data_IF_693233505288
#
_entry.id   IF_693233505288
#
_cell.length_a   1.000
_cell.length_b   1.000
_cell.length_c   1.000
_cell.angle_alpha   90.00
_cell.angle_beta   90.00
_cell.angle_gamma   90.00
#
_symmetry.space_group_name_H-M   'P 1'
#
loop_
_entity.id
_entity.type
_entity.pdbx_description
1 polymer ?
#
# COMPACT_ATOMS: atom_id res chain seq x y z
N UNK A 1 50.49 4.20 -26.64
CA UNK A 1 49.83 5.15 -25.61
C UNK A 1 48.89 5.43 -25.46
N UNK A 2 48.26 6.34 -26.75
CA UNK A 2 47.10 6.64 -26.87
C UNK A 2 46.25 6.02 -26.68
N UNK A 3 45.98 4.50 -27.03
CA UNK A 3 45.08 3.37 -27.09
C UNK A 3 44.98 3.26 -25.15
N UNK A 4 45.80 3.39 -24.12
CA UNK A 4 45.85 3.15 -22.56
C UNK A 4 44.68 4.46 -22.14
N UNK A 5 45.49 5.38 -22.61
CA UNK A 5 44.89 7.03 -22.10
C UNK A 5 42.97 7.04 -22.29
N UNK A 6 42.56 6.12 -23.48
CA UNK A 6 41.51 6.48 -23.70
C UNK A 6 40.46 5.43 -23.04
N UNK A 7 41.64 4.30 -22.51
CA UNK A 7 40.67 3.05 -21.63
C UNK A 7 40.53 3.70 -20.48
N UNK A 8 41.50 4.38 -19.44
CA UNK A 8 41.35 5.23 -18.44
C UNK A 8 40.35 6.20 -18.45
N UNK A 9 40.37 6.97 -19.28
CA UNK A 9 39.06 7.62 -19.54
C UNK A 9 37.60 7.76 -19.69
N UNK A 10 37.29 6.24 -20.26
CA UNK A 10 36.62 5.46 -20.12
C UNK A 10 35.95 4.83 -19.19
N UNK A 11 36.84 4.40 -18.44
CA UNK A 11 36.33 3.63 -17.12
C UNK A 11 35.08 4.41 -16.23
N UNK A 12 35.86 5.74 -15.51
CA UNK A 12 34.65 6.26 -15.12
C UNK A 12 33.62 7.07 -15.81
N UNK A 13 33.42 6.85 -16.92
CA UNK A 13 32.24 7.35 -17.69
C UNK A 13 31.10 5.79 -17.39
N UNK A 14 31.81 5.05 -17.44
CA UNK A 14 31.24 3.41 -17.96
C UNK A 14 30.78 3.10 -16.24
N UNK A 15 31.38 3.51 -15.49
CA UNK A 15 31.05 3.37 -13.62
C UNK A 15 30.17 4.37 -13.76
N UNK A 16 30.25 5.20 -14.12
CA UNK A 16 29.02 6.40 -13.47
C UNK A 16 27.61 5.73 -14.53
N UNK A 17 27.63 5.30 -15.64
CA UNK A 17 26.51 4.63 -16.57
C UNK A 17 25.76 3.77 -15.57
N UNK A 18 26.80 2.30 -15.05
CA UNK A 18 26.72 1.98 -14.17
C UNK A 18 25.72 2.17 -13.22
N UNK A 19 26.27 3.02 -12.02
CA UNK A 19 25.75 3.57 -10.76
C UNK A 19 24.65 3.91 -11.28
N UNK A 20 24.08 4.81 -12.22
CA UNK A 20 22.77 5.52 -12.64
C UNK A 20 22.04 4.51 -13.04
N UNK A 21 22.48 3.44 -13.84
CA UNK A 21 21.15 2.08 -14.36
C UNK A 21 20.87 1.51 -12.86
N UNK A 22 21.92 0.93 -12.06
CA UNK A 22 21.55 0.15 -11.22
C UNK A 22 20.90 1.36 -10.10
N UNK A 23 21.14 2.44 -9.49
CA UNK A 23 20.33 3.21 -8.70
C UNK A 23 19.23 3.49 -9.12
N UNK A 24 18.71 3.57 -10.88
CA UNK A 24 17.60 3.47 -11.44
C UNK A 24 16.74 2.38 -11.14
N UNK A 25 17.49 1.17 -11.50
CA UNK A 25 16.60 -0.13 -10.68
C UNK A 25 16.46 -0.35 -9.13
N UNK A 26 17.13 0.20 -8.47
CA UNK A 26 17.26 0.43 -7.34
C UNK A 26 16.18 1.33 -6.71
N UNK A 27 15.66 2.32 -7.18
CA UNK A 27 14.59 3.10 -6.56
C UNK A 27 13.22 3.09 -7.92
N UNK A 28 13.55 2.55 -8.93
CA UNK A 28 12.19 1.94 -9.96
C UNK A 28 12.40 0.92 -9.77
N UNK A 29 11.45 -0.07 -8.62
CA UNK A 29 11.58 -1.34 -8.98
C UNK A 29 10.98 -1.98 -10.50
N UNK A 30 10.82 -3.21 -11.09
CA UNK A 30 10.19 -3.75 -11.75
C UNK A 30 8.95 -3.81 -11.48
N UNK A 31 7.57 -3.13 -12.20
CA UNK A 31 5.95 -3.75 -11.88
C UNK A 31 6.15 -4.97 -11.75
N UNK A 32 6.25 -5.59 -10.68
CA UNK A 32 5.43 -6.98 -10.31
C UNK A 32 4.20 -7.26 -10.74
N UNK A 33 4.23 -8.43 -11.43
CA UNK A 33 3.50 -9.39 -11.88
C UNK A 33 2.25 -10.05 -10.87
N UNK A 34 0.56 -10.06 -11.13
CA UNK A 34 -0.03 -11.08 -10.21
C UNK A 34 0.95 -12.25 -10.00
N UNK A 35 1.57 -12.77 -9.03
CA UNK A 35 1.21 -14.09 -8.65
C UNK A 35 0.14 -15.04 -8.47
N UNK A 36 0.23 -16.40 -8.65
CA UNK A 36 -0.95 -17.27 -8.40
C UNK A 36 -1.77 -16.86 -6.99
N UNK A 37 -0.72 -16.67 -6.04
CA UNK A 37 -1.27 -16.20 -4.65
C UNK A 37 -2.41 -15.90 -5.07
N UNK A 38 -2.41 -14.07 -5.44
CA UNK A 38 -3.10 -13.17 -6.01
C UNK A 38 -4.60 -13.81 -6.43
N UNK A 39 -4.30 -14.39 -6.99
CA UNK A 39 -5.71 -14.90 -8.29
C UNK A 39 -6.29 -16.26 -7.04
N UNK A 40 -5.53 -16.91 -6.26
CA UNK A 40 -6.24 -17.70 -4.87
C UNK A 40 -6.95 -17.13 -4.24
N UNK A 41 -6.40 -15.48 -3.51
CA UNK A 41 -7.46 -14.89 -2.88
C UNK A 41 -8.40 -14.12 -3.40
N UNK A 42 -8.00 -13.64 -4.90
CA UNK A 42 -9.42 -13.62 -5.46
C UNK A 42 -10.58 -14.47 -5.78
N UNK A 43 -10.27 -15.80 -6.06
CA UNK A 43 -11.08 -16.50 -5.37
C UNK A 43 -11.61 -16.92 -4.42
N UNK A 44 -10.88 -17.01 -3.14
CA UNK A 44 -11.28 -16.94 -1.84
C UNK A 44 -12.33 -15.53 -1.54
N UNK A 45 -11.94 -14.16 -1.69
CA UNK A 45 -12.98 -13.14 -1.62
C UNK A 45 -14.05 -13.49 -2.53
N UNK A 46 -14.12 -14.12 -3.31
CA UNK A 46 -15.52 -14.40 -4.13
C UNK A 46 -16.61 -14.62 -3.02
N UNK A 47 -15.98 -15.89 -2.19
CA UNK A 47 -16.78 -16.37 -1.58
C UNK A 47 -17.20 -15.85 -0.05
N UNK A 48 -16.09 -14.84 -0.09
CA UNK A 48 -16.66 -13.56 1.19
C UNK A 48 -17.51 -12.96 0.63
N UNK A 49 -17.94 -12.55 -0.44
CA UNK A 49 -18.91 -11.69 -1.41
C UNK A 49 -18.16 -10.51 -1.21
N UNK A 50 -17.33 -10.20 -1.19
CA UNK A 50 -16.86 -9.13 -0.55
C UNK A 50 -17.01 -8.22 -1.80
N UNK A 51 -17.13 -6.38 -2.33
CA UNK A 51 -17.33 -5.61 -3.17
C UNK A 51 -16.17 -5.08 -3.13
N UNK A 52 -15.34 -5.21 -4.48
CA UNK A 52 -13.96 -5.42 -4.91
C UNK A 52 -13.96 -4.28 -6.02
N UNK A 53 -13.78 -3.37 -6.03
CA UNK A 53 -13.59 -2.29 -7.03
C UNK A 53 -12.52 -0.99 -7.27
N UNK A 54 -12.13 -1.45 -8.60
CA UNK A 54 -10.60 -0.37 -9.09
C UNK A 54 -11.38 0.48 -9.48
N UNK A 55 -9.70 1.35 -9.30
CA UNK A 55 -10.04 2.75 -9.96
C UNK A 55 -9.22 3.09 -10.19
N UNK A 56 -9.02 3.78 -11.62
CA UNK A 56 -7.62 4.33 -12.15
C UNK A 56 -6.72 2.75 -12.58
N UNK A 57 -7.09 1.84 -12.00
CA UNK A 57 -6.18 0.92 -11.73
C UNK A 57 -5.03 1.32 -10.56
N UNK A 58 -4.73 2.16 -10.00
CA UNK A 58 -3.78 2.84 -8.66
C UNK A 58 -4.53 2.65 -7.55
N UNK A 59 -5.76 2.31 -7.60
CA UNK A 59 -6.21 2.01 -6.22
C UNK A 59 -7.13 0.96 -6.30
N UNK A 60 -7.86 0.47 -5.27
CA UNK A 60 -9.13 -0.74 -5.00
C UNK A 60 -9.64 -0.06 -3.34
N UNK A 61 -10.15 -0.35 -3.43
CA UNK A 61 -11.64 0.24 -2.71
C UNK A 61 -12.53 -1.30 -2.07
N UNK A 62 -12.15 -1.68 -1.34
CA UNK A 62 -12.95 -3.12 -0.24
C UNK A 62 -14.00 -2.52 0.46
N UNK A 63 -15.30 -3.10 0.38
CA UNK A 63 -16.41 -2.91 1.28
C UNK A 63 -17.13 -4.14 1.53
N UNK A 64 -17.79 -4.35 2.58
CA UNK A 64 -18.88 -5.26 2.57
C UNK A 64 -20.15 -5.15 2.02
N UNK A 65 -20.79 -5.92 1.50
CA UNK A 65 -21.99 -6.22 0.85
C UNK A 65 -22.62 -6.76 1.77
N UNK A 66 -24.52 -7.01 1.80
CA UNK A 66 -25.53 -7.62 1.61
C UNK A 66 -25.17 -9.29 2.10
N UNK A 67 -24.81 -9.53 1.05
CA UNK A 67 -24.37 -10.65 0.87
C UNK A 67 -22.97 -11.64 1.55
N UNK A 68 -22.09 -10.50 2.05
CA UNK A 68 -21.06 -10.80 2.63
C UNK A 68 -21.72 -11.48 3.92
N UNK A 69 -22.44 -10.00 4.83
CA UNK A 69 -23.13 -10.47 5.73
C UNK A 69 -23.86 -11.92 6.14
N UNK A 70 -23.93 -12.67 4.93
CA UNK A 70 -24.23 -14.17 5.19
C UNK A 70 -23.43 -14.88 4.85
N UNK A 71 -21.81 -14.78 4.53
CA UNK A 71 -20.88 -15.35 3.89
C UNK A 71 -19.99 -16.11 5.54
N UNK A 72 -20.62 -17.20 5.38
CA UNK A 72 -19.59 -18.14 6.80
C UNK A 72 -18.39 -17.81 6.86
N UNK A 73 -17.23 -17.29 5.73
CA UNK A 73 -16.18 -17.06 6.52
C UNK A 73 -15.67 -15.14 6.56
N UNK A 74 -16.84 -15.05 6.53
CA UNK A 74 -16.63 -13.01 6.87
C UNK A 74 -17.16 -13.24 8.33
N UNK A 75 -18.49 -14.07 8.17
CA UNK A 75 -18.79 -13.94 9.83
C UNK A 75 -17.97 -14.55 11.19
N UNK A 76 -16.94 -15.60 10.31
CA UNK A 76 -16.35 -16.61 11.34
C UNK A 76 -15.08 -15.48 11.40
N UNK A 77 -15.06 -14.91 10.94
CA UNK A 77 -13.51 -13.84 10.51
C UNK A 77 -14.37 -12.84 11.63
N UNK A 78 -15.49 -12.08 11.91
CA UNK A 78 -15.84 -11.20 13.03
C UNK A 78 -16.22 -11.71 14.02
N UNK A 79 -16.46 -12.92 14.18
CA UNK A 79 -16.91 -13.44 15.64
C UNK A 79 -15.61 -14.12 16.24
N UNK A 80 -14.24 -14.34 15.07
CA UNK A 80 -13.31 -14.43 15.55
C UNK A 80 -12.52 -13.37 16.71
N UNK A 81 -12.93 -12.48 15.89
CA UNK A 81 -12.11 -10.21 16.67
C UNK A 81 -13.67 -9.80 18.03
N UNK A 82 -14.51 -10.49 17.72
CA UNK A 82 -15.51 -10.47 19.35
C UNK A 82 -14.78 -11.22 19.69
N UNK A 83 -14.64 -12.43 19.82
CA UNK A 83 -13.94 -13.76 21.21
C UNK A 83 -12.85 -13.22 21.50
N UNK A 84 -12.06 -12.30 20.80
CA UNK A 84 -10.74 -11.94 21.35
C UNK A 84 -10.48 -10.24 21.84
N UNK A 85 -12.20 -10.03 21.62
CA UNK A 85 -12.56 -8.44 22.80
C UNK A 85 -12.24 -7.69 21.90
N UNK A 86 -12.06 -7.76 20.99
CA UNK A 86 -12.53 -6.49 20.10
C UNK A 86 -13.99 -6.26 19.59
N UNK A 87 -14.22 -4.88 19.61
CA UNK A 87 -15.52 -4.19 19.11
C UNK A 87 -15.30 -4.22 17.93
N UNK A 88 -16.34 -4.40 17.34
CA UNK A 88 -16.59 -4.41 15.53
C UNK A 88 -17.28 -2.88 15.39
N UNK A 89 -16.74 -1.72 14.02
CA UNK A 89 -17.57 -1.33 14.09
C UNK A 89 -18.55 -1.82 13.01
N UNK A 90 -19.69 -0.23 12.91
CA UNK A 90 -21.22 -0.62 12.40
C UNK A 90 -20.17 -1.30 10.32
N UNK A 91 -20.93 -1.63 10.28
CA UNK A 91 -20.61 -2.16 8.29
C UNK A 91 -20.68 -1.15 8.13
N UNK A 92 -18.99 -0.91 6.90
CA UNK A 92 -18.79 0.42 6.06
C UNK A 92 -19.06 1.26 6.90
N UNK A 93 -18.47 1.71 7.79
CA UNK A 93 -19.02 3.30 8.80
C UNK A 93 -17.46 3.97 9.08
N UNK A 94 -16.64 3.16 8.88
CA UNK A 94 -14.85 3.84 9.21
C UNK A 94 -14.05 3.65 8.03
N UNK A 95 -13.36 4.38 7.39
CA UNK A 95 -12.53 4.14 6.65
C UNK A 95 -10.83 3.94 7.22
N UNK A 96 -10.44 2.47 6.52
CA UNK A 96 -8.76 2.29 6.70
C UNK A 96 -8.28 2.96 5.44
N UNK A 97 -7.10 3.40 5.57
CA UNK A 97 -6.17 3.06 3.88
C UNK A 97 -4.81 2.78 4.24
N UNK A 98 -4.69 1.02 3.67
CA UNK A 98 -3.71 -0.15 3.55
C UNK A 98 -2.18 0.65 2.90
N UNK A 99 -0.89 0.95 3.00
CA UNK A 99 0.17 0.93 2.26
C UNK A 99 0.69 0.18 2.39
N UNK A 100 0.87 -0.84 1.11
CA UNK A 100 2.29 -1.86 0.82
C UNK A 100 4.07 -1.62 1.09
N UNK A 101 4.67 -2.45 1.11
CA UNK A 101 6.20 -2.15 1.14
C UNK A 101 6.88 -1.61 0.08
N UNK A 102 7.97 -1.62 -0.17
CA UNK A 102 8.47 -1.43 -1.19
C UNK A 102 8.34 -3.17 -2.47
N UNK A 103 8.32 -2.93 -3.29
CA UNK A 103 8.13 -3.93 -4.03
C UNK A 103 7.01 -4.28 -3.84
N UNK A 104 6.13 -4.42 -3.39
CA UNK A 104 4.66 -4.65 -2.91
C UNK A 104 3.92 -4.49 -4.41
N UNK A 105 2.89 -4.37 -4.29
CA UNK A 105 1.32 -3.86 -5.22
C UNK A 105 0.29 -4.14 -3.71
N UNK A 106 -0.93 -3.18 -4.39
CA UNK A 106 -2.35 -2.96 -3.42
C UNK A 106 -2.58 -4.50 -2.92
N UNK A 107 -2.59 -5.57 -4.52
CA UNK A 107 -3.55 -6.97 -3.96
C UNK A 107 -2.44 -7.91 -3.27
N UNK A 108 -1.33 -7.02 -2.82
CA UNK A 108 -0.17 -7.98 -1.00
C UNK A 108 -1.06 -8.13 -0.28
N UNK A 109 -2.46 -6.85 0.22
CA UNK A 109 -2.75 -6.73 1.37
C UNK A 109 -4.15 -7.36 0.77
N UNK A 110 -4.59 -7.70 0.29
CA UNK A 110 -6.03 -8.79 0.24
C UNK A 110 -6.26 -9.14 1.44
N UNK A 111 -5.93 -10.08 2.30
CA UNK A 111 -5.98 -10.46 3.35
C UNK A 111 -6.75 -9.92 4.35
N UNK A 112 -4.96 -8.85 4.75
CA UNK A 112 -4.98 -7.88 5.75
C UNK A 112 -6.56 -7.09 5.76
N UNK A 113 -6.84 -6.82 4.09
CA UNK A 113 -8.15 -5.79 3.60
C UNK A 113 -9.18 -6.93 4.15
N UNK A 114 -9.47 -7.77 3.88
CA UNK A 114 -10.55 -8.93 4.48
C UNK A 114 -10.83 -8.88 6.27
N UNK A 115 -9.99 -8.71 6.61
CA UNK A 115 -9.74 -8.42 8.00
C UNK A 115 -10.39 -7.14 8.63
N UNK A 116 -10.09 -6.55 7.85
CA UNK A 116 -11.09 -4.56 8.49
C UNK A 116 -11.54 -5.03 7.78
N UNK A 117 -12.65 -4.97 6.99
CA UNK A 117 -13.73 -5.33 6.49
C UNK A 117 -14.78 -6.40 7.15
N UNK A 118 -14.22 -7.08 7.85
CA UNK A 118 -14.76 -7.74 8.60
C UNK A 118 -15.23 -7.42 9.81
N UNK A 119 -14.28 -6.17 10.15
CA UNK A 119 -13.88 -5.28 11.54
C UNK A 119 -15.45 -3.89 11.32
N UNK A 120 -15.52 -3.87 10.31
CA UNK A 120 -16.45 -3.16 9.42
C UNK A 120 -15.93 -1.84 8.77
N UNK A 121 -14.64 -2.21 8.50
CA UNK A 121 -14.22 -0.58 7.65
C UNK A 121 -14.53 -0.68 6.04
N UNK A 122 -14.36 0.06 5.54
CA UNK A 122 -14.03 0.33 3.92
C UNK A 122 -12.79 0.44 4.01
N UNK A 123 -11.95 -0.39 3.13
CA UNK A 123 -10.50 -0.41 2.99
C UNK A 123 -10.24 0.74 1.91
N UNK A 124 -9.38 1.33 1.69
CA UNK A 124 -8.69 1.87 0.75
C UNK A 124 -7.30 1.37 0.45
N UNK A 125 -6.85 0.91 -0.61
CA UNK A 125 -5.37 0.22 -0.83
C UNK A 125 -5.05 0.24 -1.52
N UNK A 126 -4.29 1.57 -1.84
CA UNK A 126 -3.28 2.46 -3.51
C UNK A 126 -1.85 1.08 -3.25
N UNK A 127 -1.73 1.49 -5.10
CA UNK A 127 -0.39 1.29 -5.31
C UNK A 127 0.42 2.48 -4.62
N UNK A 128 1.28 2.31 -4.11
CA UNK A 128 2.67 3.31 -3.50
C UNK A 128 3.11 4.08 -5.19
N UNK A 129 3.43 5.17 -5.39
CA UNK A 129 4.38 5.39 -6.32
C UNK A 129 5.49 4.86 -6.87
N UNK A 130 5.36 4.61 -7.79
CA UNK A 130 6.32 3.75 -8.80
C UNK A 130 6.39 2.04 -8.88
N UNK A 131 5.27 2.14 -7.94
CA UNK A 131 4.49 0.31 -7.91
C UNK A 131 3.35 0.39 -8.23
N UNK A 132 3.22 -0.86 -8.65
CA UNK A 132 1.78 -1.92 -9.41
C UNK A 132 1.34 -0.83 -10.61
N UNK A 133 0.52 -0.19 -10.42
CA UNK A 133 -0.37 0.58 -11.35
C UNK A 133 -0.38 1.80 -10.62
N UNK A 134 0.44 2.63 -9.84
CA UNK A 134 0.33 3.60 -9.73
C UNK A 134 0.80 4.65 -10.85
N UNK A 135 0.25 5.85 -10.96
CA UNK A 135 0.03 6.57 -12.15
C UNK A 135 1.01 7.75 -11.49
N UNK A 136 1.46 7.77 -10.22
CA UNK A 136 2.14 8.80 -9.30
C UNK A 136 4.03 8.79 -9.40
N UNK A 137 4.63 9.29 -9.46
CA UNK A 137 6.11 9.24 -9.58
C UNK A 137 6.94 9.44 -8.43
N UNK A 138 7.94 9.65 -8.61
CA UNK A 138 9.53 10.11 -7.49
C UNK A 138 8.46 11.42 -6.90
N UNK A 139 8.31 11.46 -5.52
CA UNK A 139 8.25 12.44 -4.80
C UNK A 139 6.99 13.30 -4.72
N UNK A 140 5.93 12.43 -5.19
CA UNK A 140 4.69 12.38 -4.90
C UNK A 140 3.96 12.07 -4.28
N UNK A 141 4.29 13.04 -2.60
CA UNK A 141 4.19 12.99 -1.46
C UNK A 141 2.82 13.34 -0.47
N UNK A 142 2.37 13.68 -1.60
CA UNK A 142 0.58 14.01 -1.32
C UNK A 142 -0.09 13.18 -2.34
N UNK A 143 0.31 12.30 -2.54
CA UNK A 143 -0.19 11.37 -4.10
C UNK A 143 -1.84 10.66 -3.28
N UNK A 144 -1.47 10.35 -1.57
CA UNK A 144 -2.37 9.60 -1.16
C UNK A 144 -3.71 10.80 -0.87
N UNK A 145 -3.39 12.05 -0.65
CA UNK A 145 -4.76 12.57 -0.44
C UNK A 145 -5.28 12.96 -1.58
N UNK A 146 -4.36 12.69 -3.17
CA UNK A 146 -5.26 12.37 -4.54
C UNK A 146 -5.99 11.87 -4.55
N UNK A 147 -5.98 10.50 -3.88
CA UNK A 147 -6.35 9.10 -3.79
C UNK A 147 -7.74 9.50 -2.99
N UNK A 148 -7.65 9.75 -1.59
CA UNK A 148 -8.39 10.18 -0.97
C UNK A 148 -9.87 11.11 -1.88
N UNK A 149 -9.22 12.46 -2.13
CA UNK A 149 -10.06 13.35 -2.75
C UNK A 149 -10.78 12.66 -4.22
N UNK A 150 -10.49 11.28 -4.57
CA UNK A 150 -10.90 10.71 -5.57
C UNK A 150 -11.78 9.47 -4.89
N UNK A 151 -11.85 8.84 -4.23
CA UNK A 151 -12.57 7.73 -3.25
C UNK A 151 -13.40 8.12 -2.64
N UNK A 152 -13.57 9.87 -2.32
CA UNK A 152 -14.67 10.45 -1.44
C UNK A 152 -15.81 10.15 -2.84
N UNK A 153 -15.95 10.38 -3.88
CA UNK A 153 -16.77 10.46 -4.95
C UNK A 153 -17.32 8.90 -4.78
N UNK A 154 -16.49 7.84 -3.90
CA UNK A 154 -17.49 6.46 -4.07
C UNK A 154 -17.49 6.37 -2.89
N UNK A 155 -17.02 6.82 -2.04
CA UNK A 155 -16.95 6.53 -0.13
C UNK A 155 -17.33 7.82 0.42
N UNK A 156 -18.26 7.25 1.99
CA UNK A 156 -18.36 8.63 3.02
C UNK A 156 -17.02 8.31 3.59
N UNK A 157 -16.09 9.90 3.69
CA UNK A 157 -14.85 9.72 4.25
C UNK A 157 -15.36 11.11 5.49
N UNK A 158 -16.73 11.05 5.94
CA UNK A 158 -16.83 11.55 7.53
C UNK A 158 -16.28 11.33 8.75
N UNK A 159 -15.98 10.58 8.96
CA UNK A 159 -15.19 10.50 10.01
C UNK A 159 -13.34 10.58 10.02
N UNK A 160 -12.92 10.22 11.22
CA UNK A 160 -11.40 10.32 11.40
C UNK A 160 -10.83 8.92 10.54
N UNK A 161 -9.90 9.04 9.52
CA UNK A 161 -9.29 7.37 8.42
C UNK A 161 -8.06 6.98 9.54
N UNK A 162 -8.31 5.95 9.62
CA UNK A 162 -7.55 5.41 10.03
C UNK A 162 -6.32 4.73 8.97
N UNK A 163 -4.98 4.58 9.24
CA UNK A 163 -3.69 4.10 8.32
C UNK A 163 -2.89 3.51 9.02
N UNK A 164 -2.59 2.54 8.08
CA UNK A 164 -2.19 1.40 8.19
C UNK A 164 -0.88 1.47 6.96
N UNK A 165 0.49 1.35 7.39
CA UNK A 165 1.90 0.82 6.70
C UNK A 165 2.87 0.22 6.71
N UNK A 166 3.56 -0.60 5.70
CA UNK A 166 4.27 -1.83 6.12
C UNK A 166 5.63 -1.45 5.35
N UNK A 167 6.69 -1.21 6.25
CA UNK A 167 8.04 -0.61 5.89
C UNK A 167 8.04 0.28 5.21
N UNK A 168 8.80 0.82 3.65
CA UNK A 168 8.09 2.10 2.34
C UNK A 168 7.28 2.39 2.80
N UNK A 169 5.73 1.75 3.05
CA UNK A 169 4.55 2.20 3.22
C UNK A 169 3.92 2.64 4.51
N UNK A 170 4.85 2.53 5.81
CA UNK A 170 5.16 2.83 6.92
C UNK A 170 5.24 4.45 6.61
N UNK A 171 6.73 4.74 6.37
CA UNK A 171 7.11 6.33 5.87
C UNK A 171 6.11 7.04 5.21
N UNK A 172 5.40 6.83 4.31
CA UNK A 172 4.24 7.33 3.69
C UNK A 172 3.36 7.65 4.50
N UNK A 173 3.08 6.38 5.48
CA UNK A 173 1.54 6.54 6.13
C UNK A 173 2.38 7.76 7.52
N UNK A 174 3.60 7.77 7.62
CA UNK A 174 3.62 9.02 8.95
C UNK A 174 4.09 10.23 8.21
N UNK A 175 4.53 10.54 7.24
CA UNK A 175 4.33 11.62 6.71
C UNK A 175 2.88 11.98 6.38
N UNK A 176 1.79 11.27 6.28
CA UNK A 176 0.81 11.91 5.56
C UNK A 176 -0.34 11.44 6.90
N UNK A 177 0.25 11.11 8.02
CA UNK A 177 -0.45 11.77 9.26
C UNK A 177 -0.04 13.11 9.71
N UNK A 178 0.85 13.20 9.37
CA UNK A 178 1.69 14.77 10.11
C UNK A 178 1.41 16.02 9.09
N UNK A 179 1.09 15.53 7.95
CA UNK A 179 0.67 16.91 6.81
C UNK A 179 -0.21 16.93 6.05
N UNK A 180 -1.22 15.85 6.42
CA UNK A 180 -2.04 15.62 5.51
C UNK A 180 -3.73 16.92 5.43
N UNK A 181 -4.01 17.35 4.37
CA UNK A 181 -5.17 17.78 4.72
C UNK A 181 -6.50 17.01 5.33
N UNK A 182 -6.26 15.39 5.40
CA UNK A 182 -6.77 14.66 5.75
C UNK A 182 -6.91 13.99 7.37
N UNK A 183 -7.94 14.24 8.24
CA UNK A 183 -8.01 13.67 9.80
C UNK A 183 -7.67 12.49 9.82
N UNK A 184 -6.25 11.89 10.35
CA UNK A 184 -6.41 10.71 10.79
C UNK A 184 -6.48 10.36 12.37
N UNK A 185 -7.24 9.25 12.61
CA UNK A 185 -7.70 8.70 14.18
C UNK A 185 -6.52 8.30 14.68
N UNK A 186 -5.64 7.05 13.82
CA UNK A 186 -5.18 6.06 14.50
C UNK A 186 -4.16 6.16 13.03
N UNK A 187 -2.67 5.64 13.40
CA UNK A 187 -1.50 5.17 12.61
C UNK A 187 -1.24 3.98 13.26
N UNK A 188 -0.74 2.93 12.11
CA UNK A 188 -0.10 1.71 12.77
C UNK A 188 1.07 1.46 11.51
N UNK A 189 2.45 1.24 12.48
CA UNK A 189 3.69 0.91 11.64
C UNK A 189 3.96 -0.18 11.91
N UNK A 190 4.10 -0.81 10.71
CA UNK A 190 4.73 -2.11 10.51
C UNK A 190 6.23 -2.11 9.90
N UNK A 191 7.18 -2.66 10.70
CA UNK A 191 8.73 -2.40 10.25
C UNK A 191 9.63 -1.47 9.56
N UNK A 192 9.21 -0.14 9.60
CA UNK A 192 9.17 0.85 9.89
C UNK A 192 10.74 1.44 10.18
N UNK A 193 11.73 1.84 9.20
CA UNK A 193 12.67 2.63 9.95
C UNK A 193 12.09 3.73 10.93
N UNK A 194 12.76 4.24 12.14
CA UNK A 194 12.66 5.33 12.83
C UNK A 194 13.42 6.54 11.96
N UNK A 195 14.57 6.25 11.45
CA UNK A 195 14.91 7.33 10.43
C UNK A 195 15.88 6.37 9.43
N UNK A 196 16.08 7.32 8.62
CA UNK A 196 16.50 6.93 7.10
C UNK A 196 18.09 7.08 7.26
N UNK A 197 18.40 8.29 8.16
CA UNK A 197 20.32 8.57 8.45
C UNK A 197 20.84 6.98 9.08
N UNK A 198 20.33 6.28 9.69
CA UNK A 198 20.70 4.92 10.48
C UNK A 198 20.92 3.72 9.57
N UNK A 199 19.84 4.12 8.44
CA UNK A 199 19.78 3.20 7.31
C UNK A 199 20.93 2.67 7.18
N UNK A 200 21.60 3.72 6.14
CA UNK A 200 22.85 4.19 5.11
C UNK A 200 23.57 4.07 6.03
N UNK A 201 24.32 4.44 7.22
CA UNK A 201 25.30 4.23 8.27
C UNK A 201 25.54 2.77 8.68
N UNK A 202 24.62 2.17 8.33
CA UNK A 202 24.90 0.62 8.63
C UNK A 202 24.93 -0.45 7.42
N UNK A 203 25.43 0.07 6.57
CA UNK A 203 25.62 -0.39 4.56
C UNK A 203 26.97 0.39 4.22
N UNK A 204 27.18 1.18 4.52
CA UNK A 204 28.64 1.60 4.18
C UNK A 204 30.11 1.65 5.11
#
# INVERSE_FOLDING_TARGET
MRIVVIFLAAAPFMMSIFILYYSFYIIHPLKRELSSYHIEWFNRLANSRLEIRYYKKSYMVIKATKASLSSNRFRLLRESFILRGFKPSKINSEVVVLLHGKNGIKEDLLPLAERFVAMGFIVVVPDLPLHGNSVYGVGEYRFLEKILDDAKKHIKLDKEIAIWGFSLGGAYALFNFGSSKYRYGALALISVFERGDKVVKNRI
#
